data_IF_439932426329
#
_entry.id   IF_439932426329
#
_cell.length_a   1.000
_cell.length_b   1.000
_cell.length_c   1.000
_cell.angle_alpha   90.00
_cell.angle_beta   90.00
_cell.angle_gamma   90.00
#
_symmetry.space_group_name_H-M   'P 1'
#
loop_
_entity.id
_entity.type
_entity.pdbx_description
1 polymer ?
#
# COMPACT_ATOMS: atom_id res chain seq x y z
N UNK A 1 3.89 33.99 -11.69
CA UNK A 1 2.58 33.72 -10.86
C UNK A 1 2.76 33.14 -9.40
N UNK A 2 3.91 33.81 -9.01
CA UNK A 2 4.46 33.35 -7.55
C UNK A 2 4.08 33.98 -6.61
N UNK A 3 2.79 35.64 -6.93
CA UNK A 3 2.20 36.49 -5.99
C UNK A 3 1.04 35.74 -5.36
N UNK A 4 0.51 34.91 -5.86
CA UNK A 4 -1.18 34.20 -5.14
C UNK A 4 -1.25 33.54 -4.15
N UNK A 5 0.18 33.04 -3.88
CA UNK A 5 0.46 32.02 -2.81
C UNK A 5 0.53 32.65 -1.27
N UNK A 6 0.93 33.97 -1.28
CA UNK A 6 0.96 34.54 -0.23
C UNK A 6 -0.05 35.05 0.74
N UNK A 7 -0.71 34.64 0.36
CA UNK A 7 -2.18 35.54 1.23
C UNK A 7 -2.51 34.81 2.42
N UNK A 8 -2.02 33.09 2.17
CA UNK A 8 -2.52 32.30 3.18
C UNK A 8 -1.78 32.08 4.09
N UNK A 9 -1.91 32.35 5.85
CA UNK A 9 -0.45 31.87 6.87
C UNK A 9 -0.52 30.28 6.80
N UNK A 10 -1.55 29.78 6.30
CA UNK A 10 -1.05 28.32 6.32
C UNK A 10 0.13 27.90 4.98
N UNK A 11 0.16 28.45 4.23
CA UNK A 11 0.83 28.16 3.19
C UNK A 11 2.35 28.58 3.06
N UNK A 12 2.80 29.38 4.52
CA UNK A 12 4.04 29.85 4.95
C UNK A 12 4.56 28.52 5.34
N UNK A 13 4.10 27.77 6.17
CA UNK A 13 4.73 26.59 6.58
C UNK A 13 5.11 25.56 5.55
N UNK A 14 4.13 25.55 4.56
CA UNK A 14 4.02 24.88 3.26
C UNK A 14 5.35 25.30 2.27
N UNK A 15 5.32 26.30 2.19
CA UNK A 15 6.46 27.50 1.64
C UNK A 15 8.04 27.13 2.40
N UNK A 16 8.39 27.33 3.26
CA UNK A 16 9.27 27.42 4.15
C UNK A 16 9.64 25.36 4.58
N UNK A 17 8.85 24.80 4.51
CA UNK A 17 9.51 22.99 4.17
C UNK A 17 9.38 22.74 2.38
N UNK A 18 8.97 23.38 1.85
CA UNK A 18 9.64 23.46 0.25
C UNK A 18 10.82 23.96 0.12
N UNK A 19 11.06 25.31 0.78
CA UNK A 19 12.32 26.27 0.83
C UNK A 19 13.62 25.11 1.52
N UNK A 20 13.46 24.67 2.68
CA UNK A 20 13.88 23.93 3.46
C UNK A 20 14.63 22.54 2.56
N UNK A 21 13.65 22.32 2.09
CA UNK A 21 13.85 20.70 0.78
C UNK A 21 14.69 20.64 0.08
N UNK A 22 14.69 22.35 -0.35
CA UNK A 22 15.07 22.63 -1.99
C UNK A 22 16.86 23.20 -1.45
N UNK A 23 17.05 23.27 -0.37
CA UNK A 23 17.88 23.75 0.39
C UNK A 23 19.04 22.66 0.54
N UNK A 24 18.13 21.43 1.03
CA UNK A 24 18.91 20.52 1.59
C UNK A 24 19.22 19.48 0.17
N UNK A 25 18.55 19.41 -1.19
CA UNK A 25 19.03 19.31 -2.27
C UNK A 25 20.06 19.71 -3.02
N UNK A 26 20.36 21.18 -2.21
CA UNK A 26 21.04 21.84 -2.90
C UNK A 26 22.17 21.81 -1.73
N UNK A 27 22.47 22.00 -1.08
CA UNK A 27 23.32 20.96 0.24
C UNK A 27 24.23 19.51 -0.38
N UNK A 28 23.05 18.77 -0.94
CA UNK A 28 23.39 17.10 -1.58
C UNK A 28 24.25 17.45 -2.13
N UNK A 29 23.58 18.44 -3.40
CA UNK A 29 24.90 18.67 -4.47
C UNK A 29 26.13 19.62 -4.33
N UNK A 30 26.05 20.42 -3.34
CA UNK A 30 27.38 21.26 -3.54
C UNK A 30 27.94 20.80 -2.63
N UNK A 31 27.83 19.42 -1.45
CA UNK A 31 28.74 18.10 -0.63
C UNK A 31 29.17 17.02 -1.56
N UNK A 32 28.61 17.11 -2.90
CA UNK A 32 28.61 16.00 -3.87
C UNK A 32 29.63 16.56 -4.99
N UNK A 33 29.61 18.25 -4.99
CA UNK A 33 30.71 19.13 -5.89
C UNK A 33 32.20 19.25 -5.16
N UNK A 34 31.87 18.95 -3.40
CA UNK A 34 32.95 19.77 -2.81
C UNK A 34 33.59 18.55 -3.09
N UNK A 35 32.93 17.03 -2.48
CA UNK A 35 33.72 15.86 -2.11
C UNK A 35 34.31 15.72 -3.75
N UNK A 36 33.80 15.90 -4.60
CA UNK A 36 34.58 15.59 -6.14
C UNK A 36 35.60 16.62 -6.48
N UNK A 37 35.57 18.20 -5.98
CA UNK A 37 36.55 18.80 -6.20
C UNK A 37 37.91 18.57 -5.19
N UNK A 38 37.40 18.29 -3.92
CA UNK A 38 38.51 17.96 -2.59
C UNK A 38 39.24 16.26 -3.20
N UNK A 39 38.49 15.55 -3.51
CA UNK A 39 39.29 13.76 -3.74
C UNK A 39 39.20 13.79 -5.37
N UNK A 40 39.30 15.00 -6.40
CA UNK A 40 39.58 14.71 -7.88
C UNK A 40 39.99 16.21 -8.22
N UNK A 41 40.51 16.79 -7.49
CA UNK A 41 41.57 18.25 -8.48
C UNK A 41 42.21 17.81 -9.81
N UNK A 42 42.42 16.93 -9.99
CA UNK A 42 43.54 16.08 -11.06
C UNK A 42 41.99 16.23 -12.12
N UNK A 43 41.12 16.16 -11.95
CA UNK A 43 39.83 15.71 -13.01
C UNK A 43 39.09 17.05 -13.58
N UNK A 44 39.68 18.36 -12.82
CA UNK A 44 39.17 19.53 -13.42
C UNK A 44 40.51 20.08 -14.46
N UNK A 45 39.52 20.66 -15.45
CA UNK A 45 40.63 20.62 -16.99
C UNK A 45 41.75 22.35 -16.61
N UNK A 46 41.17 23.28 -15.57
CA UNK A 46 42.09 23.95 -15.02
C UNK A 46 43.65 23.82 -15.02
N UNK A 47 44.11 22.39 -14.75
CA UNK A 47 45.65 22.15 -14.43
C UNK A 47 45.99 21.33 -15.89
N UNK A 48 45.52 20.89 -16.83
CA UNK A 48 45.72 20.67 -18.14
C UNK A 48 46.53 21.23 -18.90
N UNK A 49 47.12 22.66 -18.42
CA UNK A 49 48.17 23.16 -18.97
C UNK A 49 50.25 23.04 -18.30
N UNK A 50 50.27 22.87 -19.59
CA UNK A 50 52.27 21.81 -19.36
C UNK A 50 52.11 20.52 -18.60
N UNK A 51 52.30 20.19 -19.60
CA UNK A 51 53.51 19.69 -19.99
C UNK A 51 53.81 17.62 -20.37
N UNK A 52 53.94 17.52 -21.43
CA UNK A 52 55.23 16.52 -21.82
C UNK A 52 54.68 15.31 -22.67
N UNK A 53 55.05 14.73 -23.24
CA UNK A 53 55.48 13.49 -24.17
C UNK A 53 55.15 12.17 -23.59
N UNK A 54 54.92 11.33 -24.20
CA UNK A 54 54.98 9.54 -24.01
C UNK A 54 55.10 9.08 -23.21
N UNK A 55 54.45 7.94 -22.94
CA UNK A 55 55.06 6.50 -22.64
C UNK A 55 54.14 5.34 -22.88
N UNK A 56 54.46 4.10 -23.49
CA UNK A 56 53.83 2.98 -23.22
C UNK A 56 52.40 2.71 -22.39
N UNK A 57 51.70 2.27 -23.38
CA UNK A 57 51.13 0.21 -23.13
C UNK A 57 50.33 0.06 -21.87
N UNK A 58 50.28 0.69 -20.70
CA UNK A 58 49.56 0.48 -19.73
C UNK A 58 48.28 0.92 -19.67
N UNK A 59 47.32 -0.21 -19.33
CA UNK A 59 46.03 0.24 -19.29
C UNK A 59 45.84 1.53 -18.24
N UNK A 60 45.39 2.80 -18.89
CA UNK A 60 45.34 4.03 -18.03
C UNK A 60 44.77 3.84 -16.40
N UNK A 61 45.83 4.15 -15.76
CA UNK A 61 45.07 3.46 -14.48
C UNK A 61 44.34 4.74 -13.93
N UNK A 62 44.03 5.88 -14.25
CA UNK A 62 42.58 5.95 -14.63
C UNK A 62 41.20 5.59 -15.12
N UNK A 63 41.31 4.66 -16.27
CA UNK A 63 40.16 4.03 -16.17
C UNK A 63 39.84 3.10 -14.81
N UNK A 64 40.62 2.36 -14.42
CA UNK A 64 40.72 1.57 -13.20
C UNK A 64 40.12 2.47 -12.46
N UNK A 65 40.85 3.38 -11.66
CA UNK A 65 40.45 4.51 -10.94
C UNK A 65 38.54 4.78 -11.14
N UNK A 66 38.62 5.44 -11.94
CA UNK A 66 37.05 5.78 -12.65
C UNK A 66 36.14 4.66 -12.92
N UNK A 67 36.35 3.54 -12.93
CA UNK A 67 35.53 2.10 -12.82
C UNK A 67 35.45 1.99 -11.20
N UNK A 68 36.10 1.86 -10.92
CA UNK A 68 36.18 1.33 -9.02
C UNK A 68 35.33 2.68 -8.79
N UNK A 69 35.38 3.94 -9.01
CA UNK A 69 34.43 5.32 -8.00
C UNK A 69 32.90 5.10 -8.75
N UNK A 70 32.51 4.77 -9.86
CA UNK A 70 31.41 4.20 -10.18
C UNK A 70 30.86 3.27 -9.62
N UNK A 71 31.41 2.13 -9.30
CA UNK A 71 30.92 0.98 -8.93
C UNK A 71 30.92 1.49 -7.14
N UNK A 72 31.78 2.27 -6.20
CA UNK A 72 31.25 2.67 -4.96
C UNK A 72 29.97 3.37 -5.56
N UNK A 73 30.36 4.70 -6.23
CA UNK A 73 28.69 5.06 -6.33
C UNK A 73 27.43 4.74 -6.70
N UNK A 74 27.31 3.61 -7.21
CA UNK A 74 26.25 2.35 -7.30
C UNK A 74 26.32 1.73 -6.19
N UNK A 75 26.70 1.23 -5.56
CA UNK A 75 26.56 0.69 -4.48
C UNK A 75 26.21 1.55 -3.19
N UNK A 76 26.67 2.79 -3.01
CA UNK A 76 26.36 3.32 -1.90
C UNK A 76 24.79 4.10 -2.22
N UNK A 77 24.20 4.17 -3.21
CA UNK A 77 23.08 4.48 -3.99
C UNK A 77 22.04 3.50 -4.01
N UNK A 78 22.80 2.11 -3.83
CA UNK A 78 21.82 1.21 -3.38
C UNK A 78 21.47 0.93 -2.52
N UNK A 79 22.41 1.09 -1.51
CA UNK A 79 21.90 0.86 -0.10
C UNK A 79 21.23 1.81 0.35
N UNK A 80 21.34 3.10 0.01
CA UNK A 80 20.47 4.24 0.34
C UNK A 80 19.03 3.90 -0.12
N UNK A 81 18.86 3.43 -1.42
CA UNK A 81 17.66 2.87 -1.78
C UNK A 81 16.89 1.34 -1.00
N UNK A 82 17.81 1.16 -0.58
CA UNK A 82 17.44 -0.74 -0.27
C UNK A 82 17.33 -0.23 1.47
N UNK A 83 17.40 0.74 2.18
CA UNK A 83 17.37 1.33 3.57
C UNK A 83 15.84 2.16 3.49
N UNK A 84 15.92 3.25 2.39
CA UNK A 84 14.56 3.64 2.16
C UNK A 84 12.94 2.76 2.13
N UNK A 85 13.47 1.32 1.10
CA UNK A 85 13.10 0.62 0.71
C UNK A 85 12.01 -0.92 1.80
N UNK A 86 13.17 -0.61 2.70
CA UNK A 86 13.08 -2.05 3.94
C UNK A 86 11.90 -0.68 5.38
N UNK A 87 12.00 0.23 4.89
CA UNK A 87 11.13 0.76 5.90
C UNK A 87 9.76 0.76 5.25
N UNK A 88 9.59 1.10 3.74
CA UNK A 88 8.42 1.15 3.16
C UNK A 88 7.69 -0.38 2.97
N UNK A 89 8.50 -1.42 2.96
CA UNK A 89 8.26 -2.86 3.34
C UNK A 89 7.77 -3.26 4.59
N UNK A 90 8.40 -2.78 5.65
CA UNK A 90 7.77 -3.18 7.09
C UNK A 90 6.26 -2.36 7.29
N UNK A 91 6.25 -1.05 6.70
CA UNK A 91 4.56 -0.34 6.78
C UNK A 91 3.58 -1.33 6.22
N UNK A 92 4.26 -1.95 4.74
CA UNK A 92 3.44 -2.15 3.72
C UNK A 92 2.86 -3.73 4.65
N UNK A 93 3.72 -4.33 5.13
CA UNK A 93 3.42 -5.81 6.04
C UNK A 93 2.86 -5.51 7.00
N UNK A 94 2.84 -4.65 8.05
CA UNK A 94 1.49 -3.83 8.85
C UNK A 94 0.58 -3.73 8.49
N UNK A 95 0.73 -2.93 7.60
CA UNK A 95 -0.96 -2.47 6.92
C UNK A 95 -1.60 -3.85 6.49
N UNK A 96 -1.20 -4.85 5.93
CA UNK A 96 -1.80 -6.12 5.42
C UNK A 96 -2.45 -6.78 6.90
N UNK A 97 -1.89 -6.95 7.97
CA UNK A 97 -2.29 -7.26 9.01
C UNK A 97 -3.27 -6.54 10.18
N UNK A 98 -3.59 -5.45 9.84
CA UNK A 98 -4.63 -4.24 10.59
C UNK A 98 -5.90 -4.52 10.17
N UNK A 99 -6.70 -5.15 11.08
CA UNK A 99 -7.92 -5.02 10.83
C UNK A 99 -8.84 -4.12 10.01
N UNK A 100 -9.94 -3.83 9.67
CA UNK A 100 -10.78 -3.06 9.45
C UNK A 100 -11.55 -2.35 10.94
N UNK A 101 -11.37 -2.74 11.84
CA UNK A 101 -11.86 -2.11 13.30
C UNK A 101 -10.31 -0.92 13.23
N UNK A 102 -9.46 -1.89 13.37
CA UNK A 102 -8.08 -0.93 13.74
C UNK A 102 -8.00 0.55 12.33
N UNK A 103 -8.25 0.06 11.77
CA UNK A 103 -8.15 1.01 10.96
C UNK A 103 -9.13 2.22 10.16
N UNK A 104 -10.29 1.70 11.02
CA UNK A 104 -11.40 2.83 10.78
C UNK A 104 -11.38 3.61 12.52
N UNK A 105 -10.69 3.28 13.21
CA UNK A 105 -10.08 4.23 14.37
C UNK A 105 -9.52 5.81 13.89
N UNK A 106 -8.11 5.50 12.53
CA UNK A 106 -7.73 6.69 11.43
C UNK A 106 -8.60 7.38 10.89
N UNK A 107 -9.71 6.34 10.39
CA UNK A 107 -10.70 7.10 9.42
C UNK A 107 -11.87 8.53 10.42
N UNK A 108 -12.22 7.34 11.69
CA UNK A 108 -13.11 8.27 12.73
C UNK A 108 -12.11 9.35 13.24
N UNK A 109 -11.40 9.25 13.35
CA UNK A 109 -10.07 10.52 13.99
C UNK A 109 -10.13 11.70 12.82
N UNK A 110 -10.02 11.54 11.42
CA UNK A 110 -10.00 12.18 10.54
C UNK A 110 -11.47 13.25 10.41
N UNK A 111 -12.84 12.12 10.87
CA UNK A 111 -14.10 12.99 10.33
C UNK A 111 -14.05 13.48 11.56
N UNK A 112 -13.70 13.47 12.85
CA UNK A 112 -13.83 14.11 13.87
C UNK A 112 -13.62 15.54 13.89
N UNK A 113 -14.52 16.43 14.23
CA UNK A 113 -14.11 17.83 14.13
C UNK A 113 -13.35 18.42 15.48
N UNK A 114 -13.39 17.83 16.06
CA UNK A 114 -12.47 18.67 17.52
C UNK A 114 -10.87 17.62 17.27
N UNK A 115 -10.96 16.73 16.68
CA UNK A 115 -9.76 15.60 16.65
C UNK A 115 -8.68 15.70 15.39
N UNK A 116 -9.20 15.14 14.05
CA UNK A 116 -8.49 15.55 13.07
C UNK A 116 -8.85 16.78 11.70
N UNK A 117 -10.20 16.71 12.12
CA UNK A 117 -11.02 17.79 11.64
C UNK A 117 -10.60 17.87 9.89
N UNK A 118 -10.69 16.56 9.60
CA UNK A 118 -10.55 16.41 7.66
C UNK A 118 -9.36 16.45 7.76
N UNK A 119 -8.19 16.73 8.33
CA UNK A 119 -6.71 17.11 8.62
C UNK A 119 -6.01 15.86 8.05
N UNK A 120 -5.66 15.57 6.60
CA UNK A 120 -5.53 13.65 6.18
C UNK A 120 -4.03 13.58 6.82
N UNK A 121 -3.02 14.74 6.62
CA UNK A 121 -1.94 15.05 6.77
C UNK A 121 -1.17 14.81 8.38
N UNK A 122 -2.35 14.97 9.32
CA UNK A 122 -1.72 14.67 10.71
C UNK A 122 -2.62 13.26 11.11
N UNK A 123 -3.37 12.86 10.34
CA UNK A 123 -4.21 11.33 10.62
C UNK A 123 -3.07 10.47 10.26
N UNK A 124 -2.64 11.09 9.11
CA UNK A 124 -1.53 10.19 8.76
C UNK A 124 -0.31 9.59 9.43
N UNK A 125 0.74 10.91 9.57
CA UNK A 125 1.34 11.23 10.83
C UNK A 125 1.32 10.23 12.14
N UNK A 126 0.01 10.41 12.79
CA UNK A 126 -0.36 10.05 13.86
C UNK A 126 -0.52 8.76 14.05
N UNK A 127 -1.28 8.13 12.70
CA UNK A 127 -1.85 6.47 13.16
C UNK A 127 -0.57 5.83 12.28
N UNK A 128 0.78 6.21 11.49
CA UNK A 128 1.84 5.97 11.01
C UNK A 128 0.84 5.22 9.90
N UNK A 129 0.15 6.06 9.16
CA UNK A 129 -0.34 5.54 7.45
C UNK A 129 0.49 6.17 6.35
N UNK A 130 0.35 5.25 5.33
CA UNK A 130 0.82 6.23 3.97
C UNK A 130 -0.32 6.83 3.74
N UNK A 131 -0.16 8.03 3.21
CA UNK A 131 -1.05 8.99 2.57
C UNK A 131 -1.63 8.56 1.44
N UNK A 132 -1.31 8.17 0.88
CA UNK A 132 -2.47 7.35 -0.68
C UNK A 132 -2.79 6.26 -0.46
N UNK A 133 -2.77 5.17 0.85
CA UNK A 133 -3.04 4.60 1.14
C UNK A 133 -4.59 4.56 2.00
N UNK A 134 -4.19 5.66 2.82
CA UNK A 134 -5.23 6.36 3.91
C UNK A 134 -6.64 7.07 2.81
N UNK A 135 -6.38 7.83 1.59
CA UNK A 135 -6.41 8.64 0.72
C UNK A 135 -7.55 7.89 0.11
N UNK A 136 -7.23 6.33 -0.18
CA UNK A 136 -7.97 5.68 -0.95
C UNK A 136 -9.00 4.99 -0.25
N UNK A 137 -8.71 4.31 0.84
CA UNK A 137 -10.14 4.19 2.06
C UNK A 137 -10.93 5.14 2.19
N UNK A 138 -11.28 6.53 2.10
CA UNK A 138 -11.80 7.42 2.27
C UNK A 138 -12.31 7.89 1.31
N UNK A 139 -11.72 7.62 -0.30
CA UNK A 139 -12.22 8.03 -1.79
C UNK A 139 -13.06 6.93 -2.14
N UNK A 140 -12.21 5.47 -1.97
CA UNK A 140 -13.10 4.47 -2.83
C UNK A 140 -14.13 3.61 -2.57
N UNK A 141 -15.55 4.01 -3.27
CA UNK A 141 -16.62 3.86 -2.80
C UNK A 141 -17.03 2.12 -1.84
N UNK A 142 -16.26 1.45 -2.85
CA UNK A 142 -15.93 0.08 -1.84
C UNK A 142 -15.36 -0.52 -0.67
N UNK A 143 -14.03 0.29 -0.07
CA UNK A 143 -14.26 0.86 1.81
C UNK A 143 -15.07 1.15 2.12
N UNK A 144 -15.88 1.78 1.81
CA UNK A 144 -16.81 2.49 2.84
C UNK A 144 -17.52 1.15 3.85
N UNK A 145 -18.21 0.71 2.72
CA UNK A 145 -18.86 -0.86 3.31
C UNK A 145 -18.08 -1.42 4.85
N UNK A 146 -16.97 -1.40 4.46
CA UNK A 146 -15.84 -1.76 5.28
C UNK A 146 -15.87 -1.22 6.53
N UNK A 147 -15.68 -0.02 6.75
CA UNK A 147 -15.39 0.84 7.85
C UNK A 147 -16.44 1.75 8.61
N UNK A 148 -17.52 2.37 7.40
CA UNK A 148 -18.69 2.93 8.21
C UNK A 148 -19.04 2.18 9.35
N UNK A 149 -19.50 1.11 9.50
CA UNK A 149 -20.61 0.94 11.12
C UNK A 149 -19.13 1.30 11.98
N UNK A 150 -18.37 0.90 11.85
CA UNK A 150 -17.22 0.65 12.80
C UNK A 150 -16.74 2.31 13.24
N UNK A 151 -16.97 3.41 12.50
CA UNK A 151 -16.49 4.61 12.17
C UNK A 151 -18.30 5.62 13.30
N UNK A 152 -19.40 4.71 13.29
CA UNK A 152 -20.66 4.99 13.77
C UNK A 152 -20.80 4.57 14.74
N UNK A 153 -20.15 3.39 14.79
CA UNK A 153 -20.11 2.44 16.94
C UNK A 153 -19.03 3.60 17.66
N UNK A 154 -17.71 3.88 16.83
CA UNK A 154 -16.94 4.38 17.88
C UNK A 154 -17.07 5.27 18.57
N UNK A 155 -16.72 5.82 19.90
CA UNK A 155 -16.68 7.40 20.70
C UNK A 155 -14.92 7.56 20.89
N UNK A 156 -14.98 8.70 21.14
CA UNK A 156 -13.47 9.36 21.33
C UNK A 156 -12.69 8.47 22.39
N UNK A 157 -13.32 7.85 23.12
CA UNK A 157 -12.77 7.31 24.38
C UNK A 157 -12.15 5.75 24.06
N UNK A 158 -12.97 5.11 22.82
CA UNK A 158 -12.19 4.36 21.89
C UNK A 158 -11.22 4.14 21.39
N UNK A 159 -10.53 5.61 20.62
CA UNK A 159 -9.45 6.00 20.37
C UNK A 159 -8.13 6.20 20.83
N UNK A 160 -8.70 7.37 21.88
CA UNK A 160 -7.49 8.03 22.57
C UNK A 160 -6.34 6.58 22.94
N UNK A 161 -6.76 5.35 23.74
CA UNK A 161 -5.46 4.62 23.63
C UNK A 161 -4.59 4.29 22.62
N UNK A 162 -5.61 4.55 21.44
CA UNK A 162 -4.69 3.77 19.97
C UNK A 162 -3.99 5.51 19.74
N UNK A 163 -3.84 6.63 20.06
CA UNK A 163 -3.19 7.39 19.93
C UNK A 163 -1.97 7.32 20.51
N UNK A 164 -0.47 8.21 20.14
CA UNK A 164 0.76 8.09 20.90
C UNK A 164 0.46 8.80 22.02
N UNK A 165 1.48 8.68 23.23
CA UNK A 165 1.09 9.21 24.71
C UNK A 165 1.22 10.69 24.50
N UNK A 166 2.18 11.29 23.34
CA UNK A 166 2.52 12.58 23.27
C UNK A 166 1.79 13.76 22.86
N UNK A 167 0.84 12.55 21.95
CA UNK A 167 -0.26 13.58 21.12
C UNK A 167 -1.82 13.86 22.37
N UNK A 168 -1.60 12.54 23.21
CA UNK A 168 -2.84 12.79 23.68
C UNK A 168 -3.86 13.79 24.56
N UNK A 169 -2.45 14.23 25.10
CA UNK A 169 -2.86 15.91 25.93
C UNK A 169 -3.51 16.51 25.66
N UNK A 170 -3.06 16.63 24.03
CA UNK A 170 -3.80 18.10 23.32
C UNK A 170 -5.26 17.64 22.90
N UNK A 171 -5.84 16.58 23.43
CA UNK A 171 -7.04 16.40 23.48
C UNK A 171 -8.20 16.04 24.46
N UNK A 172 -7.72 15.48 25.95
CA UNK A 172 -7.96 16.05 27.02
C UNK A 172 -9.39 16.77 27.40
N UNK A 173 -9.40 18.07 26.94
CA UNK A 173 -10.93 18.40 26.87
C UNK A 173 -11.79 17.98 26.05
N UNK A 174 -11.29 17.54 24.94
CA UNK A 174 -12.26 16.40 23.88
C UNK A 174 -13.22 15.65 25.14
N UNK A 175 -14.20 15.92 24.09
CA UNK A 175 -15.81 15.00 24.91
C UNK A 175 -15.34 13.38 24.77
N UNK A 176 -15.26 12.97 25.75
CA UNK A 176 -15.09 11.32 25.40
C UNK A 176 -15.75 10.08 25.29
N UNK A 177 -17.20 11.00 25.24
CA UNK A 177 -18.66 10.38 24.50
C UNK A 177 -18.98 10.62 23.20
N UNK A 178 -18.29 11.82 22.70
CA UNK A 178 -18.59 12.78 21.26
C UNK A 178 -17.85 11.23 19.93
N UNK A 179 -19.07 11.71 19.39
CA UNK A 179 -18.85 10.83 17.97
C UNK A 179 -19.50 11.37 16.80
N UNK A 180 -18.70 10.52 15.66
CA UNK A 180 -18.94 11.19 14.32
C UNK A 180 -20.08 11.00 13.59
N UNK A 181 -20.60 11.82 13.01
CA UNK A 181 -21.92 11.80 12.02
C UNK A 181 -21.55 11.62 10.64
N UNK A 182 -21.15 10.44 9.87
CA UNK A 182 -20.57 10.34 8.64
C UNK A 182 -22.05 10.63 7.87
N UNK A 183 -21.76 11.49 6.67
CA UNK A 183 -22.40 12.03 5.55
C UNK A 183 -23.28 10.61 4.46
N UNK A 184 -24.28 10.99 4.72
CA UNK A 184 -25.42 9.59 3.90
C UNK A 184 -24.75 9.28 2.62
N UNK A 185 -23.87 10.09 2.07
CA UNK A 185 -22.97 9.83 0.89
C UNK A 185 -21.94 8.84 0.70
N UNK A 186 -21.38 8.43 2.03
CA UNK A 186 -20.77 7.51 2.33
C UNK A 186 -21.51 6.21 2.76
N UNK A 187 -22.65 6.37 2.93
CA UNK A 187 -23.83 4.83 3.59
C UNK A 187 -24.29 4.93 2.36
N UNK A 188 -24.19 5.18 1.19
CA UNK A 188 -24.94 4.67 -0.30
C UNK A 188 -23.79 4.24 -1.47
N UNK A 189 -23.34 3.22 -1.17
CA UNK A 189 -22.48 2.53 -2.28
C UNK A 189 -22.55 0.91 -1.93
N UNK A 190 -23.32 0.15 -1.74
CA UNK A 190 -23.45 -0.94 -2.58
C UNK A 190 -24.51 -0.67 -4.13
N UNK A 191 -23.72 -0.74 -4.72
CA UNK A 191 -24.16 -0.17 -6.20
C UNK A 191 -24.75 -1.90 -6.21
N UNK A 192 -26.34 -1.95 -6.28
CA UNK A 192 -27.02 -3.19 -6.78
C UNK A 192 -26.35 -4.04 -6.92
N UNK A 193 -25.84 -5.30 -6.43
CA UNK A 193 -25.85 -6.37 -7.12
C UNK A 193 -27.34 -7.25 -7.02
N UNK A 194 -28.30 -6.68 -7.31
CA UNK A 194 -29.55 -7.54 -7.37
C UNK A 194 -29.64 -8.16 -8.85
N UNK A 195 -29.04 -9.09 -8.89
CA UNK A 195 -29.46 -10.04 -10.15
C UNK A 195 -30.60 -11.05 -9.80
N UNK A 196 -31.47 -10.92 -10.29
CA UNK A 196 -32.81 -12.30 -10.54
C UNK A 196 -32.22 -13.19 -11.39
N UNK A 197 -31.47 -14.19 -11.01
CA UNK A 197 -31.64 -15.82 -11.86
C UNK A 197 -32.78 -16.14 -12.03
N UNK A 198 -33.35 -16.33 -13.17
CA UNK A 198 -34.27 -17.68 -13.71
C UNK A 198 -33.33 -18.48 -14.22
N UNK A 199 -33.77 -20.06 -13.85
CA UNK A 199 -32.86 -20.54 -14.21
C UNK A 199 -32.96 -21.10 -16.01
N UNK A 200 -33.35 -19.56 -16.77
CA UNK A 200 -33.53 -19.93 -18.22
C UNK A 200 -32.91 -19.06 -18.88
N UNK A 201 -32.01 -19.78 -19.98
CA UNK A 201 -31.52 -19.75 -20.92
C UNK A 201 -32.66 -18.49 -22.06
N UNK A 202 -32.10 -17.35 -21.75
CA UNK A 202 -32.83 -16.02 -22.32
C UNK A 202 -32.23 -14.61 -22.07
N UNK A 203 -32.51 -13.51 -22.96
CA UNK A 203 -32.10 -12.34 -23.21
C UNK A 203 -32.29 -11.79 -21.44
N UNK A 204 -31.86 -10.85 -20.81
CA UNK A 204 -31.82 -10.60 -19.49
C UNK A 204 -33.47 -9.15 -19.16
N UNK A 205 -33.43 -9.28 -20.60
CA UNK A 205 -35.30 -8.43 -20.19
C UNK A 205 -36.13 -9.70 -19.90
N UNK A 206 -36.58 -10.92 -20.97
CA UNK A 206 -37.32 -12.06 -20.96
C UNK A 206 -37.37 -12.27 -19.20
N UNK A 207 -35.95 -13.03 -18.67
CA UNK A 207 -35.69 -12.91 -17.32
C UNK A 207 -36.00 -12.02 -16.09
N UNK A 208 -36.23 -11.16 -16.08
CA UNK A 208 -36.81 -10.03 -15.60
C UNK A 208 -38.09 -9.91 -15.37
N UNK A 209 -38.84 -10.06 -16.62
CA UNK A 209 -40.07 -10.49 -16.78
C UNK A 209 -40.84 -11.94 -16.45
N UNK A 210 -40.17 -12.96 -16.24
CA UNK A 210 -40.78 -14.52 -15.56
C UNK A 210 -40.85 -13.81 -14.22
N UNK A 211 -39.47 -13.30 -13.62
CA UNK A 211 -39.20 -13.54 -12.39
C UNK A 211 -40.31 -12.39 -11.27
N UNK A 212 -41.06 -11.78 -12.63
CA UNK A 212 -41.99 -10.45 -11.85
C UNK A 212 -43.12 -11.38 -11.46
N UNK A 213 -43.16 -12.52 -12.28
CA UNK A 213 -44.77 -13.46 -12.38
C UNK A 213 -44.13 -14.82 -10.91
N UNK A 214 -43.18 -15.27 -10.61
CA UNK A 214 -43.22 -16.01 -10.11
C UNK A 214 -43.08 -16.05 -8.11
N UNK A 215 -43.74 -16.71 -7.44
CA UNK A 215 -44.19 -16.61 -6.07
C UNK A 215 -42.62 -16.80 -4.97
N UNK A 216 -41.81 -17.70 -6.13
CA UNK A 216 -40.39 -18.32 -5.37
C UNK A 216 -39.32 -17.82 -5.62
N UNK A 217 -39.22 -16.48 -4.88
CA UNK A 217 -37.96 -15.30 -5.15
C UNK A 217 -36.84 -15.65 -4.83
N UNK A 218 -35.82 -16.62 -4.86
CA UNK A 218 -34.54 -16.75 -4.36
C UNK A 218 -33.73 -16.50 -4.72
N UNK A 219 -33.32 -15.76 -3.60
CA UNK A 219 -32.27 -14.64 -3.65
C UNK A 219 -31.12 -15.25 -3.30
N UNK A 220 -29.87 -15.15 -4.42
CA UNK A 220 -28.72 -15.80 -4.50
C UNK A 220 -27.23 -13.92 -3.99
N UNK A 221 -26.35 -14.73 -3.36
CA UNK A 221 -25.44 -13.91 -2.84
C UNK A 221 -24.11 -14.20 -3.80
N UNK A 222 -23.30 -13.02 -4.30
CA UNK A 222 -22.44 -13.54 -5.15
C UNK A 222 -21.08 -14.19 -4.41
N UNK A 223 -20.95 -14.79 -3.09
CA UNK A 223 -20.47 -15.24 -2.62
C UNK A 223 -20.61 -17.28 -2.73
N UNK A 224 -21.80 -17.15 -3.29
CA UNK A 224 -22.69 -18.19 -3.71
C UNK A 224 -21.96 -18.03 -4.98
N UNK A 225 -20.70 -18.30 -5.51
CA UNK A 225 -20.32 -18.66 -7.19
C UNK A 225 -21.70 -19.85 -7.52
N UNK A 226 -22.39 -19.36 -8.51
CA UNK A 226 -23.16 -20.10 -8.79
C UNK A 226 -22.34 -20.87 -9.78
N UNK A 227 -21.85 -22.22 -8.90
CA UNK A 227 -21.09 -22.92 -9.97
C UNK A 227 -21.27 -23.19 -11.94
N UNK A 228 -21.96 -22.11 -12.08
CA UNK A 228 -22.22 -22.10 -13.71
C UNK A 228 -21.25 -22.97 -14.47
N UNK A 229 -21.87 -24.18 -14.84
CA UNK A 229 -21.22 -25.48 -14.71
C UNK A 229 -19.91 -25.33 -14.97
N UNK A 230 -18.80 -25.58 -13.64
CA UNK A 230 -17.09 -25.26 -13.65
C UNK A 230 -16.49 -25.87 -14.65
N UNK A 231 -15.87 -25.44 -15.21
CA UNK A 231 -15.03 -25.86 -16.00
C UNK A 231 -15.01 -27.35 -15.78
N UNK A 232 -14.98 -28.41 -16.42
CA UNK A 232 -15.29 -30.08 -15.76
C UNK A 232 -13.64 -29.91 -15.59
N UNK A 233 -13.17 -30.13 -14.13
CA UNK A 233 -11.91 -29.96 -13.57
C UNK A 233 -11.70 -31.19 -13.84
N UNK A 234 -10.59 -31.23 -15.07
CA UNK A 234 -9.69 -32.39 -15.69
C UNK A 234 -9.12 -33.40 -14.42
N UNK A 235 -8.85 -32.94 -13.17
CA UNK A 235 -8.15 -34.00 -12.47
C UNK A 235 -9.27 -33.56 -11.07
N UNK A 236 -10.67 -34.11 -10.91
CA UNK A 236 -11.28 -33.60 -10.04
C UNK A 236 -10.73 -34.08 -8.12
N UNK A 237 -9.97 -35.18 -8.29
CA UNK A 237 -9.65 -35.83 -7.30
C UNK A 237 -8.30 -35.47 -6.71
N UNK A 238 -7.60 -34.91 -7.71
CA UNK A 238 -6.30 -34.37 -6.97
C UNK A 238 -6.44 -32.32 -6.70
N UNK A 239 -7.63 -31.86 -7.25
CA UNK A 239 -8.15 -30.79 -6.71
C UNK A 239 -8.90 -31.14 -5.22
N UNK A 240 -9.73 -31.93 -4.78
CA UNK A 240 -10.10 -32.35 -3.56
C UNK A 240 -8.71 -32.58 -2.62
N UNK A 241 -7.92 -33.51 -3.16
CA UNK A 241 -6.95 -33.78 -1.93
C UNK A 241 -5.91 -32.81 -2.05
N UNK A 242 -5.69 -32.16 -2.84
CA UNK A 242 -4.74 -30.85 -2.85
C UNK A 242 -5.45 -29.59 -1.50
N UNK A 243 -6.86 -29.13 -1.42
CA UNK A 243 -7.56 -28.61 -0.88
C UNK A 243 -7.46 -29.42 0.83
N UNK A 244 -8.36 -30.52 0.43
CA UNK A 244 -8.06 -30.84 2.10
C UNK A 244 -7.14 -30.51 2.77
N UNK A 245 -5.99 -31.41 1.95
CA UNK A 245 -4.89 -31.49 2.94
C UNK A 245 -3.82 -29.58 3.09
N UNK A 246 -4.21 -28.68 1.87
CA UNK A 246 -3.54 -27.42 2.32
C UNK A 246 -4.88 -26.83 3.42
N UNK A 247 -5.74 -26.95 3.95
CA UNK A 247 -6.83 -26.77 5.01
C UNK A 247 -5.95 -27.17 6.06
N UNK A 248 -6.36 -28.73 6.19
CA UNK A 248 -5.89 -29.47 7.57
C UNK A 248 -4.76 -29.22 8.14
N UNK A 249 -3.20 -28.99 7.05
CA UNK A 249 -1.96 -28.29 7.26
C UNK A 249 -1.97 -26.76 7.27
N UNK A 250 -2.55 -26.41 7.11
CA UNK A 250 -3.52 -24.49 7.67
C UNK A 250 -3.47 -24.88 9.18
N UNK A 251 -4.52 -25.44 9.31
CA UNK A 251 -5.41 -25.27 10.45
C UNK A 251 -4.53 -25.72 11.53
N UNK A 252 -3.40 -26.93 11.39
CA UNK A 252 -2.19 -27.25 12.70
C UNK A 252 -1.10 -25.84 12.50
N UNK A 253 -1.35 -24.90 11.76
CA UNK A 253 -0.35 -23.85 12.10
C UNK A 253 0.83 -24.55 10.87
N UNK A 254 0.75 -25.40 10.13
CA UNK A 254 2.28 -25.58 9.35
C UNK A 254 1.58 -25.45 8.02
N UNK A 255 1.65 -24.33 7.52
CA UNK A 255 0.90 -23.88 6.42
C UNK A 255 2.39 -24.34 5.16
N UNK A 256 1.39 -25.22 3.66
CA UNK A 256 1.98 -25.91 3.04
C UNK A 256 2.98 -25.02 1.99
N UNK A 257 4.15 -24.65 1.72
CA UNK A 257 4.86 -24.28 0.74
C UNK A 257 4.51 -24.38 -0.81
N UNK A 258 4.52 -23.79 -1.92
CA UNK A 258 4.09 -24.21 -3.11
C UNK A 258 4.67 -25.85 -3.36
N UNK A 259 5.95 -25.76 -3.60
CA UNK A 259 7.08 -26.36 -3.63
C UNK A 259 6.63 -27.70 -2.96
N UNK A 260 6.37 -27.53 -1.58
CA UNK A 260 5.83 -29.06 -0.79
C UNK A 260 4.57 -29.54 -1.25
N UNK A 261 3.13 -28.41 -1.76
CA UNK A 261 2.04 -29.03 -2.42
C UNK A 261 2.29 -29.61 -3.77
N UNK A 262 3.16 -29.50 -4.37
CA UNK A 262 3.23 -30.33 -5.56
C UNK A 262 3.90 -31.20 -5.39
N UNK A 263 5.08 -31.61 -4.68
CA UNK A 263 5.61 -32.73 -4.77
C UNK A 263 5.16 -33.85 -3.82
N UNK A 264 3.63 -33.33 -2.91
CA UNK A 264 2.54 -33.98 -2.40
C UNK A 264 2.14 -34.55 -3.72
N UNK A 265 1.31 -33.34 -4.46
CA UNK A 265 0.47 -34.11 -5.29
C UNK A 265 1.22 -35.39 -6.50
N UNK A 266 2.75 -34.99 -6.85
CA UNK A 266 3.39 -35.91 -7.77
C UNK A 266 3.59 -37.36 -6.35
N UNK A 267 3.88 -37.54 -4.92
CA UNK A 267 4.34 -38.50 -4.22
C UNK A 267 2.70 -39.15 -4.32
N UNK A 268 1.29 -38.28 -4.83
CA UNK A 268 0.26 -39.56 -4.17
C UNK A 268 -0.38 -39.77 -5.86
N UNK A 269 -0.29 -38.77 -6.71
CA UNK A 269 -0.59 -38.76 -7.90
C UNK A 269 0.22 -39.19 -9.01
N UNK A 270 1.47 -39.17 -8.91
CA UNK A 270 2.60 -39.23 -10.29
C UNK A 270 2.32 -40.82 -10.46
N UNK A 271 2.63 -40.74 -11.61
CA UNK A 271 2.65 -42.67 -12.18
C UNK A 271 4.30 -43.01 -12.22
N UNK A 272 4.14 -43.74 -11.54
CA UNK A 272 6.00 -44.12 -11.48
C UNK A 272 5.92 -44.98 -13.31
N UNK A 273 5.67 -44.49 -14.14
CA UNK A 273 5.94 -44.74 -15.39
C UNK A 273 6.57 -44.25 -15.99
N UNK A 274 8.11 -43.60 -16.24
CA UNK A 274 8.87 -43.59 -16.45
C UNK A 274 10.40 -44.69 -16.29
N UNK A 275 10.15 -46.04 -15.44
CA UNK A 275 11.56 -46.26 -15.84
C UNK A 275 11.32 -47.67 -16.35
#
# INVERSE_FOLDING_TARGET
MKRFFLIIPENKKWMEAQEKHHKAEQNVKDVSRLVRREMFSELHPETVELGSAASSGSVPKEIVIEARQRQLHHTLMKELLTSFTTIGKQTIALYRTRTWEQKSKAIFFYFHKSLGNMDQELTCSLFLINFMTFQNWITQKWYFGKWVHYVEAFKVSDILPDMPATYRKNYEDVDASSQVQIDSKFRNSTPGHQYVSALSSGTRQKNRNEAGKSDNITYLLQTTKTVSSGRKVKYTQQEEFLISTVVMKWEIGNPLSKLAAYNLLISTFGHEQEA
#
